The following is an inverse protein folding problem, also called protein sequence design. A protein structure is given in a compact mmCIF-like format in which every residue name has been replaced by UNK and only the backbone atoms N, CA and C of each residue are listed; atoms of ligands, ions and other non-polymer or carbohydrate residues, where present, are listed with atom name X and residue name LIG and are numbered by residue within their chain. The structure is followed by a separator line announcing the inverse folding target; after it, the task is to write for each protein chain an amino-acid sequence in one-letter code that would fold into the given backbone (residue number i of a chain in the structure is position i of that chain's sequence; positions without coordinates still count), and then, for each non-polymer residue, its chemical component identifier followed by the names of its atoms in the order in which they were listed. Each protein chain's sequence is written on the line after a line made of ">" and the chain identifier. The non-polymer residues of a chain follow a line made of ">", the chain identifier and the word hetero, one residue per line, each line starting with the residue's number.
data_IF_797353843839
#
_entry.id   IF_797353843839
#
_cell.length_a   1.000
_cell.length_b   1.000
_cell.length_c   1.000
_cell.angle_alpha   90.00
_cell.angle_beta   90.00
_cell.angle_gamma   90.00
#
_symmetry.space_group_name_H-M   'P 1'
#
loop_
_entity.id
_entity.type
_entity.pdbx_description
1 polymer ?
#
# COMPACT_ATOMS: atom_id res chain seq x y z
N UNK A 1 0.82 24.67 6.41
CA UNK A 1 -0.41 23.50 6.39
C UNK A 1 -0.14 22.92 7.92
N UNK A 2 -0.87 22.98 9.11
CA UNK A 2 -1.42 22.40 10.14
C UNK A 2 -1.44 20.89 9.83
N UNK A 3 -1.25 19.83 10.00
CA UNK A 3 -1.62 18.50 9.52
C UNK A 3 -2.49 18.29 10.67
N UNK A 4 -3.72 18.02 9.91
CA UNK A 4 -4.88 17.71 11.61
C UNK A 4 -4.18 16.52 11.60
N UNK A 5 -4.10 16.41 13.13
CA UNK A 5 -3.98 14.67 13.90
C UNK A 5 -5.70 14.15 13.99
N UNK A 6 -5.43 13.19 13.58
CA UNK A 6 -6.46 11.95 13.53
C UNK A 6 -6.42 11.75 14.60
N UNK A 7 -8.18 11.55 15.25
CA UNK A 7 -8.51 11.19 16.25
C UNK A 7 -7.75 9.94 16.78
N UNK A 8 -7.79 8.90 15.83
CA UNK A 8 -7.01 7.24 15.67
C UNK A 8 -5.63 8.12 15.92
N UNK A 9 -4.55 8.92 15.90
CA UNK A 9 -3.58 9.10 16.05
C UNK A 9 -3.28 9.28 17.84
N UNK A 10 -4.51 10.28 18.17
CA UNK A 10 -4.44 10.85 19.67
C UNK A 10 -4.89 8.96 20.82
N UNK A 11 -5.36 8.22 20.18
CA UNK A 11 -5.75 6.94 20.73
C UNK A 11 -4.69 5.87 20.83
N UNK A 12 -3.71 5.97 19.48
CA UNK A 12 -2.41 5.45 19.23
C UNK A 12 -1.29 6.22 20.58
N UNK A 13 -1.62 7.07 20.71
CA UNK A 13 -0.63 8.04 21.35
C UNK A 13 -0.71 7.80 23.19
N UNK A 14 -2.15 7.76 23.43
CA UNK A 14 -3.04 7.75 25.02
C UNK A 14 -2.65 6.90 25.20
N UNK A 15 -2.62 5.38 24.12
CA UNK A 15 -2.25 4.36 24.71
C UNK A 15 -0.83 3.67 24.71
N UNK A 16 -0.54 4.14 24.08
CA UNK A 16 1.35 3.46 24.69
C UNK A 16 1.36 5.06 25.61
N UNK A 17 1.29 5.86 25.80
CA UNK A 17 1.35 6.39 27.39
C UNK A 17 1.11 6.25 28.38
N UNK A 18 -0.25 5.59 28.60
CA UNK A 18 -0.67 4.97 29.25
C UNK A 18 -0.49 3.21 29.53
N UNK A 19 0.35 2.62 28.64
CA UNK A 19 1.16 1.42 28.62
C UNK A 19 2.42 1.33 29.48
N UNK A 20 3.19 2.66 29.27
CA UNK A 20 4.31 3.46 29.77
C UNK A 20 4.33 3.44 31.25
N UNK A 21 2.92 4.47 31.62
CA UNK A 21 3.15 5.02 33.07
C UNK A 21 2.69 3.53 33.49
N UNK A 22 2.04 2.49 33.41
CA UNK A 22 1.91 1.48 33.84
C UNK A 22 2.60 0.84 33.70
N UNK A 23 3.51 0.53 33.19
CA UNK A 23 5.13 -0.26 33.34
C UNK A 23 5.88 0.55 34.38
N UNK A 24 5.99 1.86 34.87
CA UNK A 24 6.70 2.23 35.81
C UNK A 24 6.18 2.26 36.90
N UNK A 25 4.49 2.36 37.19
CA UNK A 25 3.71 2.02 38.35
C UNK A 25 4.19 0.34 39.32
N UNK A 26 3.83 -0.62 37.83
CA UNK A 26 4.48 -1.77 38.32
C UNK A 26 6.09 -1.94 38.95
N UNK A 27 6.82 -1.27 38.13
CA UNK A 27 7.93 -1.38 38.46
C UNK A 27 8.82 -1.24 39.93
N UNK A 28 7.98 0.23 40.18
CA UNK A 28 8.20 0.57 41.38
C UNK A 28 7.16 0.26 42.32
N UNK A 29 6.35 -1.35 41.96
CA UNK A 29 6.29 -2.20 43.50
C UNK A 29 4.68 -1.29 43.60
N UNK A 30 4.25 -0.06 43.62
CA UNK A 30 2.99 0.87 44.14
C UNK A 30 1.65 -0.08 43.45
N UNK A 31 1.98 -0.75 43.15
CA UNK A 31 0.87 -1.96 41.88
C UNK A 31 1.30 -3.52 42.25
N UNK A 32 0.66 -3.74 43.25
CA UNK A 32 0.73 -5.12 43.93
C UNK A 32 -0.57 -6.07 43.01
N UNK A 33 -0.55 -5.69 41.59
CA UNK A 33 -1.55 -6.18 41.03
C UNK A 33 -1.91 -7.94 40.74
N UNK A 34 -3.23 -8.27 40.49
CA UNK A 34 -3.34 -9.73 40.06
C UNK A 34 -2.67 -10.08 38.59
N UNK A 35 -2.16 -11.10 38.63
CA UNK A 35 -2.00 -11.89 36.98
C UNK A 35 -2.91 -11.77 35.56
N UNK A 36 -3.90 -11.12 36.17
CA UNK A 36 -5.35 -10.61 35.47
C UNK A 36 -4.88 -9.33 34.82
N UNK A 37 -4.45 -8.19 35.93
CA UNK A 37 -4.28 -7.01 35.19
C UNK A 37 -2.94 -6.73 34.98
N UNK A 38 -1.86 -7.98 35.09
CA UNK A 38 -1.03 -7.46 34.51
C UNK A 38 -1.23 -7.86 32.81
N UNK A 39 -1.84 -8.50 32.23
CA UNK A 39 -2.44 -9.04 30.92
C UNK A 39 -2.86 -7.53 30.20
N UNK A 40 -3.43 -6.89 30.61
CA UNK A 40 -4.00 -5.71 30.43
C UNK A 40 -3.42 -5.07 29.47
N UNK A 41 -1.98 -4.61 29.57
CA UNK A 41 -0.81 -3.86 28.41
C UNK A 41 -1.16 -4.64 27.46
N UNK A 42 -1.00 -6.06 27.48
CA UNK A 42 -0.85 -6.86 26.20
C UNK A 42 -1.53 -6.91 25.22
N UNK A 43 -3.42 -7.28 25.65
CA UNK A 43 -4.24 -7.23 25.38
C UNK A 43 -4.73 -5.54 24.77
N UNK A 44 -4.52 -4.66 25.14
CA UNK A 44 -4.46 -2.92 24.67
C UNK A 44 -3.25 -3.24 23.81
N UNK A 45 -1.79 -3.48 23.77
CA UNK A 45 -1.35 -3.84 22.77
C UNK A 45 -1.63 -4.29 21.59
N UNK A 46 -2.38 -5.83 21.96
CA UNK A 46 -2.25 -6.35 20.34
C UNK A 46 -4.03 -5.74 19.97
N UNK A 47 -4.83 -4.75 20.76
CA UNK A 47 -6.06 -4.23 20.13
C UNK A 47 -5.28 -2.70 19.20
N UNK A 48 -4.38 -2.65 19.74
CA UNK A 48 -3.80 -1.21 18.67
C UNK A 48 -2.69 -1.66 17.82
N UNK A 49 -2.82 -2.84 17.86
CA UNK A 49 -1.96 -3.74 16.96
C UNK A 49 -2.70 -4.01 15.74
N UNK A 50 -4.14 -4.45 15.87
CA UNK A 50 -4.87 -4.73 14.88
C UNK A 50 -5.84 -3.79 14.68
N UNK A 51 -5.90 -2.31 15.25
CA UNK A 51 -6.50 -1.28 14.67
C UNK A 51 -5.51 -0.65 13.45
N UNK A 52 -4.27 -0.66 13.49
CA UNK A 52 -3.12 -0.10 13.16
C UNK A 52 -2.97 -0.92 11.75
N UNK A 53 -3.21 -2.44 11.79
CA UNK A 53 -3.38 -3.75 10.77
C UNK A 53 -4.15 -3.38 10.06
N UNK A 54 -5.99 -2.91 10.23
CA UNK A 54 -7.26 -2.61 9.51
C UNK A 54 -6.78 -1.03 9.08
N UNK A 55 -5.84 -0.08 9.32
CA UNK A 55 -5.74 1.36 9.03
C UNK A 55 -4.75 1.07 7.82
N UNK A 56 -3.82 0.06 8.09
CA UNK A 56 -2.51 -0.28 6.87
C UNK A 56 -3.43 -1.17 5.85
N UNK A 57 -4.14 -1.88 6.16
CA UNK A 57 -4.92 -2.78 5.19
C UNK A 57 -6.02 -2.01 4.74
N UNK A 58 -6.54 -1.13 4.89
CA UNK A 58 -7.21 0.19 4.40
C UNK A 58 -6.25 0.76 3.70
N UNK A 59 -5.44 0.85 3.66
CA UNK A 59 -4.17 2.08 3.05
C UNK A 59 -3.53 1.02 1.79
N UNK A 60 -3.17 -0.27 2.03
CA UNK A 60 -2.95 -0.85 0.98
C UNK A 60 -4.22 -1.67 0.60
N UNK A 61 -5.07 -0.87 1.17
CA UNK A 61 -6.69 -1.90 0.30
C UNK A 61 -7.23 -0.29 -0.40
N UNK A 62 -7.05 0.41 -0.40
CA UNK A 62 -7.14 1.40 -1.56
C UNK A 62 -6.14 0.68 -2.84
N UNK A 63 -6.38 -0.29 -3.50
CA UNK A 63 -6.87 -0.36 -4.92
C UNK A 63 -7.68 0.77 -5.14
N UNK A 64 -7.85 1.49 -5.11
CA UNK A 64 -8.33 2.77 -5.74
C UNK A 64 -8.43 2.64 -7.09
N UNK A 65 -10.28 2.22 -7.53
CA UNK A 65 -10.23 1.49 -8.38
C UNK A 65 -9.65 2.21 -9.19
N UNK A 66 -8.73 1.54 -9.90
CA UNK A 66 -7.71 2.28 -11.13
C UNK A 66 -8.85 2.18 -11.94
N UNK A 67 -9.80 3.39 -12.00
CA UNK A 67 -10.52 3.89 -13.38
C UNK A 67 -9.62 4.03 -14.80
N UNK A 68 -9.32 2.45 -15.14
CA UNK A 68 -8.62 2.67 -16.58
C UNK A 68 -9.62 3.04 -17.17
N UNK A 69 -8.26 3.90 -17.89
CA UNK A 69 -8.83 4.88 -19.51
C UNK A 69 -9.17 4.08 -20.49
N UNK A 70 -10.55 3.88 -20.64
CA UNK A 70 -11.29 3.29 -21.83
C UNK A 70 -10.43 3.74 -23.19
N UNK A 71 -9.52 3.17 -23.28
CA UNK A 71 -8.83 3.29 -25.07
C UNK A 71 -8.73 2.08 -26.10
N UNK A 72 -8.89 2.15 -27.25
CA UNK A 72 -8.90 1.40 -28.37
C UNK A 72 -7.83 1.10 -28.18
N UNK A 73 -7.47 -0.18 -29.08
CA UNK A 73 -6.16 -0.97 -28.71
C UNK A 73 -5.05 -0.43 -30.05
N UNK A 74 -5.54 0.12 -30.87
CA UNK A 74 -4.47 0.77 -31.71
C UNK A 74 -3.98 2.44 -30.88
N UNK A 75 -5.01 2.72 -29.94
CA UNK A 75 -4.55 3.78 -29.31
C UNK A 75 -3.66 3.56 -27.87
N UNK A 76 -3.97 2.37 -27.48
CA UNK A 76 -3.17 1.76 -26.51
C UNK A 76 -1.42 1.13 -27.35
N UNK A 77 -1.38 0.68 -28.35
CA UNK A 77 -0.45 0.23 -29.13
C UNK A 77 0.60 1.54 -29.39
N UNK A 78 0.22 3.18 -29.78
CA UNK A 78 0.69 4.22 -29.95
C UNK A 78 1.78 4.83 -28.77
N UNK A 79 0.68 4.57 -27.46
CA UNK A 79 0.86 5.20 -26.34
C UNK A 79 2.08 4.39 -25.76
N UNK A 80 2.15 2.87 -25.90
CA UNK A 80 3.05 1.90 -25.25
C UNK A 80 4.09 2.32 -26.17
N UNK A 81 4.20 2.45 -27.30
CA UNK A 81 5.16 2.59 -27.96
C UNK A 81 6.19 3.78 -27.76
N UNK A 82 5.32 4.91 -27.83
CA UNK A 82 5.96 5.90 -27.32
C UNK A 82 6.44 5.82 -25.73
N UNK A 83 5.78 5.41 -25.14
CA UNK A 83 6.72 5.13 -23.68
C UNK A 83 7.67 4.19 -23.65
N UNK A 84 7.93 3.29 -24.80
CA UNK A 84 9.16 2.50 -24.80
C UNK A 84 10.07 3.32 -25.65
N UNK A 85 9.95 4.14 -26.51
CA UNK A 85 10.92 5.00 -26.50
C UNK A 85 11.61 6.11 -26.08
N UNK A 86 10.53 6.60 -24.70
CA UNK A 86 11.28 7.55 -23.73
C UNK A 86 11.95 7.01 -22.99
N UNK A 87 11.13 5.35 -22.43
CA UNK A 87 12.01 4.57 -21.51
C UNK A 87 13.39 3.85 -22.36
N UNK A 88 14.59 3.87 -22.10
CA UNK A 88 15.72 3.94 -22.54
C UNK A 88 15.94 2.15 -21.74
N UNK A 89 15.47 1.97 -20.62
CA UNK A 89 15.43 0.67 -20.15
C UNK A 89 14.50 -0.11 -20.07
N UNK A 90 15.08 -1.23 -19.72
CA UNK A 90 14.40 -2.35 -19.59
C UNK A 90 12.78 -1.91 -18.66
N UNK A 91 11.57 -2.37 -18.70
CA UNK A 91 10.41 -1.82 -17.98
C UNK A 91 9.39 -3.06 -18.17
N UNK A 92 9.25 -3.47 -17.10
CA UNK A 92 7.85 -4.28 -16.80
C UNK A 92 6.26 -4.00 -17.40
N UNK A 93 5.76 -5.10 -17.60
CA UNK A 93 4.54 -4.80 -18.15
C UNK A 93 3.06 -4.19 -17.22
N UNK A 94 3.83 -4.15 -15.38
CA UNK A 94 2.98 -3.75 -14.79
C UNK A 94 3.39 -2.40 -14.62
N UNK A 95 4.48 -1.61 -14.55
CA UNK A 95 4.77 -0.58 -15.09
C UNK A 95 3.65 0.21 -16.37
N UNK A 96 3.78 -0.15 -17.41
CA UNK A 96 3.22 0.85 -17.96
C UNK A 96 1.14 0.88 -17.48
N UNK A 97 0.67 -0.33 -17.58
CA UNK A 97 -0.53 -0.88 -16.12
C UNK A 97 -0.60 1.14 -15.81
N UNK A 98 0.31 0.72 -14.49
CA UNK A 98 0.41 2.06 -13.62
C UNK A 98 0.45 3.28 -14.88
N UNK A 99 1.68 3.51 -14.72
CA UNK A 99 2.04 4.80 -15.48
C UNK A 99 1.00 5.35 -16.83
N UNK A 100 0.29 4.46 -17.69
CA UNK A 100 -0.75 4.79 -18.64
C UNK A 100 -2.27 4.18 -18.46
N UNK A 101 -2.48 4.03 -17.21
CA UNK A 101 -3.55 3.47 -16.33
C UNK A 101 -4.71 2.59 -17.48
N UNK A 102 -3.83 1.71 -18.03
CA UNK A 102 -4.55 1.22 -19.29
C UNK A 102 -5.23 -0.08 -18.59
N UNK A 103 -6.10 -0.70 -18.98
CA UNK A 103 -7.11 -2.26 -18.67
C UNK A 103 -5.45 -3.17 -19.05
N UNK A 104 -5.13 -3.93 -18.39
CA UNK A 104 -4.22 -4.96 -17.92
C UNK A 104 -4.15 -5.78 -19.28
N UNK A 105 -5.52 -5.95 -19.54
CA UNK A 105 -6.37 -6.96 -21.05
C UNK A 105 -5.73 -6.00 -22.25
N UNK A 106 -6.16 -4.71 -22.23
CA UNK A 106 -5.90 -4.11 -23.46
C UNK A 106 -3.88 -3.92 -23.44
N UNK A 107 -3.28 -3.65 -22.57
CA UNK A 107 -2.05 -3.98 -22.47
C UNK A 107 -1.55 -4.95 -22.89
N UNK A 108 -1.74 -6.24 -22.53
CA UNK A 108 -1.01 -7.64 -22.50
C UNK A 108 -1.18 -7.41 -24.60
N UNK A 109 -2.71 -7.12 -24.98
CA UNK A 109 -2.73 -7.80 -26.29
C UNK A 109 -2.03 -6.16 -27.49
N UNK A 110 -1.63 -5.47 -26.72
CA UNK A 110 -0.85 -3.98 -27.72
C UNK A 110 0.71 -4.35 -27.34
N UNK A 111 0.97 -4.90 -25.67
CA UNK A 111 2.39 -5.73 -26.46
C UNK A 111 2.93 -7.10 -27.21
N UNK A 112 1.89 -7.84 -27.21
CA UNK A 112 1.83 -9.30 -28.16
C UNK A 112 1.72 -8.60 -29.60
N UNK A 113 1.19 -7.60 -29.83
CA UNK A 113 0.88 -7.08 -31.39
C UNK A 113 2.28 -6.00 -31.61
N UNK A 114 2.70 -5.12 -30.81
CA UNK A 114 3.93 -4.32 -31.19
C UNK A 114 5.35 -5.28 -31.22
N UNK A 115 5.23 -6.50 -30.20
CA UNK A 115 6.33 -7.85 -30.55
C UNK A 115 6.24 -8.50 -31.45
N UNK A 116 5.17 -9.10 -32.55
CA UNK A 116 5.00 -9.11 -33.68
C UNK A 116 5.10 -8.27 -34.73
N UNK A 117 5.37 -7.00 -34.65
CA UNK A 117 5.57 -6.02 -35.47
C UNK A 117 7.05 -5.76 -35.64
N UNK A 118 7.62 -6.29 -34.29
CA UNK A 118 8.87 -6.29 -33.84
C UNK A 118 9.36 -4.78 -33.56
N UNK A 119 8.79 -3.91 -32.83
CA UNK A 119 8.62 -2.75 -32.24
C UNK A 119 9.50 -2.54 -30.69
N UNK A 120 9.10 -3.58 -30.66
CA UNK A 120 9.58 -3.97 -28.96
C UNK A 120 10.16 -5.31 -28.60
N UNK A 121 11.19 -5.61 -28.07
CA UNK A 121 11.74 -6.47 -27.70
C UNK A 121 11.80 -7.12 -26.53
N UNK A 122 11.05 -8.31 -26.13
CA UNK A 122 11.39 -8.99 -24.89
C UNK A 122 12.51 -9.48 -24.43
N UNK A 123 12.59 -9.31 -22.89
CA UNK A 123 13.86 -9.33 -22.27
C UNK A 123 13.42 -9.99 -21.24
N UNK A 124 13.16 -11.33 -21.87
CA UNK A 124 12.96 -12.20 -20.72
C UNK A 124 12.64 -13.61 -21.06
N UNK A 125 12.94 -14.82 -20.98
CA UNK A 125 12.20 -15.99 -21.65
C UNK A 125 10.66 -16.35 -20.96
#
# INVERSE_FOLDING_TARGET
>A
MKKMVEPADIVVYSSIAIGILWYFLKATGIVNTFFWLDSLPMLLGFLVLGILYIKLGRNCGSSGSVEYRKMSLSQAMKEIEKYTRHKKEAFWMEDIIRDLEINPKTVLKAVENLEKEKKIKPVGK
#
